data_IF_969574423417
#
_entry.id   IF_969574423417
#
_cell.length_a   1.000
_cell.length_b   1.000
_cell.length_c   1.000
_cell.angle_alpha   90.00
_cell.angle_beta   90.00
_cell.angle_gamma   90.00
#
_symmetry.space_group_name_H-M   'P 1'
#
loop_
_entity.id
_entity.type
_entity.pdbx_description
1 polymer ?
#
# COMPACT_ATOMS: atom_id res chain seq x y z
N UNK A 1 12.17 -7.69 -20.90
CA UNK A 1 11.59 -6.04 -20.78
C UNK A 1 11.28 -6.20 -19.44
N UNK A 2 11.50 -5.38 -18.70
CA UNK A 2 11.14 -4.89 -16.95
C UNK A 2 9.86 -4.92 -17.00
N UNK A 3 8.91 -5.66 -16.20
CA UNK A 3 7.93 -5.20 -15.31
C UNK A 3 7.44 -4.00 -15.31
N UNK A 4 8.32 -3.41 -14.56
CA UNK A 4 8.07 -2.02 -13.79
C UNK A 4 7.90 -1.25 -15.83
N UNK A 5 8.80 -1.43 -16.66
CA UNK A 5 8.39 -0.68 -18.24
C UNK A 5 7.21 -0.88 -19.01
N UNK A 6 6.49 -2.46 -18.62
CA UNK A 6 5.75 -2.68 -19.18
C UNK A 6 4.41 -1.67 -18.55
N UNK A 7 4.35 -1.45 -17.29
CA UNK A 7 3.72 -1.05 -16.33
C UNK A 7 3.28 0.56 -16.74
N UNK A 8 4.91 0.91 -17.14
CA UNK A 8 4.67 2.96 -17.17
C UNK A 8 4.34 2.57 -18.58
N UNK A 9 5.10 1.87 -19.66
CA UNK A 9 3.67 2.06 -20.94
C UNK A 9 1.88 2.05 -20.96
N UNK A 10 1.66 0.81 -20.19
CA UNK A 10 0.61 0.69 -19.70
C UNK A 10 -0.46 2.09 -19.54
N UNK A 11 0.18 2.70 -18.09
CA UNK A 11 -0.51 3.20 -17.34
C UNK A 11 -0.43 4.86 -18.61
N UNK A 12 0.66 5.13 -18.95
CA UNK A 12 0.56 6.28 -20.27
C UNK A 12 0.05 6.33 -21.33
N UNK A 13 -0.14 4.92 -21.87
CA UNK A 13 -1.04 4.72 -22.74
C UNK A 13 -2.81 4.77 -22.38
N UNK A 14 -2.90 4.41 -21.36
CA UNK A 14 -4.26 4.10 -20.59
C UNK A 14 -4.77 5.86 -20.42
N UNK A 15 -3.85 6.87 -19.61
CA UNK A 15 -4.17 8.01 -19.63
C UNK A 15 -4.45 8.83 -21.20
N UNK A 16 -3.13 9.11 -21.84
CA UNK A 16 -3.20 9.26 -23.57
C UNK A 16 -4.80 8.50 -23.77
N UNK A 17 -4.95 7.55 -23.90
CA UNK A 17 -6.58 7.11 -24.47
C UNK A 17 -7.44 8.01 -23.93
N UNK A 18 -7.36 7.99 -22.62
CA UNK A 18 -8.63 8.61 -21.87
C UNK A 18 -8.28 10.26 -21.99
N UNK A 19 -7.59 10.87 -22.72
CA UNK A 19 -7.26 12.35 -22.64
C UNK A 19 -8.13 12.66 -24.16
N UNK A 20 -7.69 11.54 -25.31
CA UNK A 20 -8.29 11.72 -26.57
C UNK A 20 -9.58 11.35 -26.56
N UNK A 21 -10.34 10.55 -26.01
CA UNK A 21 -11.68 10.05 -25.70
C UNK A 21 -12.19 11.48 -25.31
N UNK A 22 -11.58 11.62 -24.07
CA UNK A 22 -12.66 12.96 -23.56
C UNK A 22 -12.71 14.21 -24.73
N UNK A 23 -11.39 14.56 -25.32
CA UNK A 23 -11.16 15.47 -26.04
C UNK A 23 -12.52 15.24 -27.36
N UNK A 24 -12.08 14.24 -28.04
CA UNK A 24 -13.65 13.91 -28.80
C UNK A 24 -14.95 14.13 -28.43
N UNK A 25 -15.32 13.78 -27.21
CA UNK A 25 -16.50 13.95 -26.39
C UNK A 25 -16.62 15.24 -26.30
N UNK A 26 -15.90 16.15 -25.79
CA UNK A 26 -16.09 17.55 -25.99
C UNK A 26 -15.97 18.43 -26.98
N UNK A 27 -15.73 18.23 -28.09
CA UNK A 27 -15.27 18.57 -29.48
C UNK A 27 -16.93 18.51 -30.23
N UNK A 28 -17.26 17.12 -29.92
CA UNK A 28 -18.64 16.36 -30.31
C UNK A 28 -19.90 17.47 -29.50
N UNK A 29 -19.94 17.38 -28.05
CA UNK A 29 -20.88 17.84 -27.77
C UNK A 29 -20.82 19.70 -27.55
N UNK A 30 -19.57 20.48 -27.77
CA UNK A 30 -19.50 21.52 -27.72
C UNK A 30 -20.00 22.19 -28.94
N UNK A 31 -19.64 21.31 -30.03
CA UNK A 31 -20.41 21.60 -31.27
C UNK A 31 -21.49 21.49 -31.46
N UNK A 32 -22.08 20.16 -31.32
CA UNK A 32 -23.72 20.61 -30.94
C UNK A 32 -24.48 21.65 -30.15
N UNK A 33 -23.86 22.07 -29.27
CA UNK A 33 -24.14 23.18 -28.35
C UNK A 33 -24.07 24.43 -29.64
N UNK A 34 -22.98 24.79 -29.94
CA UNK A 34 -23.12 25.83 -31.00
C UNK A 34 -23.71 25.33 -32.13
N UNK A 35 -24.33 24.65 -32.63
CA UNK A 35 -24.78 24.32 -34.16
C UNK A 35 -26.23 24.36 -33.39
N UNK A 36 -26.83 24.46 -32.23
CA UNK A 36 -28.21 24.53 -31.87
C UNK A 36 -28.26 26.09 -31.94
N UNK A 37 -27.14 26.63 -30.94
CA UNK A 37 -27.26 27.87 -30.55
C UNK A 37 -27.19 28.82 -31.74
N UNK A 38 -26.25 28.84 -32.87
CA UNK A 38 -26.42 29.12 -34.54
C UNK A 38 -27.55 28.95 -35.20
N UNK A 39 -28.49 27.96 -35.04
CA UNK A 39 -30.02 27.39 -35.98
C UNK A 39 -30.89 28.25 -35.00
N UNK A 40 -30.43 29.12 -34.69
CA UNK A 40 -31.85 29.74 -33.64
C UNK A 40 -33.90 29.50 -34.20
N UNK A 41 -33.71 29.32 -35.30
CA UNK A 41 -34.80 28.88 -36.48
C UNK A 41 -35.46 27.93 -36.65
N UNK A 42 -35.41 26.55 -36.42
CA UNK A 42 -35.55 25.11 -36.83
C UNK A 42 -36.59 24.90 -35.92
N UNK A 43 -37.61 24.75 -35.71
CA UNK A 43 -38.73 24.35 -35.53
C UNK A 43 -39.37 23.01 -34.76
N UNK A 44 -38.08 22.46 -34.02
CA UNK A 44 -38.11 21.38 -33.42
C UNK A 44 -38.38 21.14 -31.96
N UNK A 45 -39.45 20.91 -32.43
CA UNK A 45 -40.18 20.40 -30.35
C UNK A 45 -39.31 19.70 -29.89
N UNK A 46 -38.76 19.77 -28.31
CA UNK A 46 -37.98 19.33 -27.87
C UNK A 46 -36.39 19.47 -27.93
N UNK A 47 -35.74 20.55 -28.13
CA UNK A 47 -34.18 21.16 -27.80
C UNK A 47 -34.00 20.83 -27.04
N UNK A 48 -34.63 21.38 -25.64
CA UNK A 48 -34.10 20.55 -24.00
C UNK A 48 -33.30 19.41 -24.27
N UNK A 49 -33.81 18.14 -24.79
CA UNK A 49 -33.32 17.16 -24.94
C UNK A 49 -31.90 17.21 -25.81
N UNK A 50 -31.87 17.33 -26.38
CA UNK A 50 -30.40 17.88 -27.27
C UNK A 50 -29.70 18.31 -26.43
N UNK A 51 -30.02 19.88 -26.27
CA UNK A 51 -28.94 20.67 -25.14
C UNK A 51 -28.56 19.57 -24.10
N UNK A 52 -29.18 18.74 -23.58
CA UNK A 52 -28.89 17.52 -22.24
C UNK A 52 -28.22 16.67 -22.68
N UNK A 53 -28.42 16.31 -23.66
CA UNK A 53 -27.40 15.12 -24.26
C UNK A 53 -26.42 15.95 -24.49
N UNK A 54 -26.27 16.44 -25.36
CA UNK A 54 -24.98 17.18 -25.58
C UNK A 54 -23.94 17.90 -24.07
N UNK A 55 -24.84 18.63 -23.43
CA UNK A 55 -24.16 18.65 -21.62
C UNK A 55 -23.48 17.96 -20.91
N UNK A 56 -24.02 16.51 -21.10
CA UNK A 56 -23.66 14.99 -20.40
C UNK A 56 -22.78 14.71 -21.45
N UNK A 57 -22.55 14.90 -22.74
CA UNK A 57 -21.43 14.34 -23.40
C UNK A 57 -20.47 15.56 -22.89
N UNK A 58 -20.40 16.75 -22.81
CA UNK A 58 -19.14 17.66 -22.54
C UNK A 58 -18.73 17.20 -21.13
N UNK A 59 -19.88 17.27 -20.53
CA UNK A 59 -19.38 16.71 -19.31
C UNK A 59 -18.61 15.89 -18.60
N UNK A 60 -19.10 14.54 -19.56
CA UNK A 60 -18.30 12.90 -19.74
C UNK A 60 -17.12 13.45 -19.83
N UNK A 61 -16.98 14.30 -21.52
CA UNK A 61 -15.78 14.48 -21.86
C UNK A 61 -14.66 15.13 -20.76
N UNK A 62 -14.97 16.34 -20.56
CA UNK A 62 -14.48 17.40 -19.50
C UNK A 62 -13.97 15.71 -18.24
N UNK A 63 -14.41 14.98 -17.78
CA UNK A 63 -14.31 13.72 -16.93
C UNK A 63 -13.48 12.42 -17.15
N UNK A 64 -13.42 12.36 -18.44
CA UNK A 64 -12.54 12.00 -19.38
C UNK A 64 -10.95 12.49 -19.31
N UNK A 65 -11.21 13.42 -19.97
CA UNK A 65 -9.92 14.18 -19.98
C UNK A 65 -9.18 14.97 -18.54
N UNK A 66 -9.86 14.86 -17.15
CA UNK A 66 -9.51 14.86 -16.12
C UNK A 66 -8.92 13.49 -15.62
N UNK A 67 -9.72 12.62 -15.37
CA UNK A 67 -8.76 11.20 -15.15
C UNK A 67 -7.93 10.57 -16.27
N UNK A 68 -8.14 10.96 -17.41
CA UNK A 68 -6.30 10.50 -18.20
C UNK A 68 -5.48 11.82 -17.92
N UNK A 69 -5.64 12.81 -17.35
CA UNK A 69 -4.44 13.53 -17.24
C UNK A 69 -3.88 13.45 -15.88
N UNK A 70 -4.67 12.62 -14.90
CA UNK A 70 -4.44 12.08 -13.93
C UNK A 70 -3.80 10.58 -14.02
N UNK A 71 -4.02 10.08 -14.36
CA UNK A 71 -3.57 8.54 -14.87
C UNK A 71 -1.84 9.23 -15.50
N UNK A 72 -1.64 10.09 -16.75
CA UNK A 72 -1.01 9.93 -17.29
C UNK A 72 0.35 10.94 -16.35
N UNK A 73 0.38 12.13 -15.82
CA UNK A 73 0.96 12.63 -14.33
C UNK A 73 1.18 11.78 -13.44
N UNK A 74 0.71 10.61 -12.85
CA UNK A 74 1.16 10.09 -12.05
C UNK A 74 2.14 9.25 -12.67
N UNK A 75 2.45 8.31 -13.64
CA UNK A 75 3.33 7.74 -14.10
C UNK A 75 5.03 8.85 -14.44
N UNK A 76 4.64 9.99 -14.03
CA UNK A 76 5.71 10.84 -13.78
C UNK A 76 6.00 11.67 -12.90
N UNK A 77 5.09 11.48 -11.58
CA UNK A 77 5.04 12.20 -10.57
C UNK A 77 6.29 11.67 -9.77
N UNK A 78 7.16 12.62 -9.20
CA UNK A 78 7.95 12.32 -7.96
C UNK A 78 7.56 11.35 -7.10
N UNK A 79 7.82 10.47 -6.26
CA UNK A 79 7.58 9.62 -5.20
C UNK A 79 7.70 10.74 -3.92
N UNK A 80 6.92 11.27 -2.83
CA UNK A 80 7.19 12.12 -1.54
C UNK A 80 7.92 11.30 -0.57
N UNK A 81 8.31 11.91 0.00
CA UNK A 81 9.46 11.09 1.46
C UNK A 81 8.46 10.67 2.06
N UNK A 82 8.56 9.40 3.08
CA UNK A 82 7.94 8.49 3.77
C UNK A 82 8.35 9.51 5.14
N UNK A 83 7.05 9.45 6.12
CA UNK A 83 7.12 9.84 7.70
C UNK A 83 6.97 9.04 8.70
N UNK A 84 8.04 8.40 8.95
CA UNK A 84 8.15 7.28 9.93
C UNK A 84 7.11 7.31 11.14
N UNK A 85 7.28 9.03 11.90
CA UNK A 85 6.97 9.42 12.97
C UNK A 85 5.17 8.92 13.41
N UNK A 86 4.88 8.51 11.75
CA UNK A 86 3.55 8.24 12.16
C UNK A 86 2.85 6.68 12.26
N UNK A 87 4.21 6.26 12.45
CA UNK A 87 4.43 4.30 12.84
C UNK A 87 4.48 4.58 14.27
N UNK A 88 4.83 5.46 15.15
CA UNK A 88 4.87 5.47 16.74
C UNK A 88 3.83 6.21 17.06
N UNK A 89 3.70 5.78 18.48
CA UNK A 89 2.64 6.18 19.08
C UNK A 89 2.89 6.67 20.50
N UNK A 90 2.35 7.65 20.90
CA UNK A 90 2.82 8.41 22.25
C UNK A 90 1.90 7.92 23.39
N UNK A 91 0.92 7.45 22.99
CA UNK A 91 -0.49 6.82 24.13
C UNK A 91 -0.75 6.05 23.47
N UNK A 92 -0.56 4.47 23.13
CA UNK A 92 -1.25 3.72 22.92
C UNK A 92 -2.56 2.90 23.52
N UNK A 93 -4.22 3.03 22.92
CA UNK A 93 -5.09 2.27 23.72
C UNK A 93 -4.65 1.10 23.99
N UNK A 94 -4.12 0.14 23.65
CA UNK A 94 -3.03 -1.47 23.93
C UNK A 94 -1.98 -1.44 23.53
N UNK A 95 -0.80 -1.04 24.61
CA UNK A 95 0.53 -1.38 24.53
C UNK A 95 0.62 -2.51 23.86
N UNK A 96 2.03 -2.81 23.11
CA UNK A 96 3.04 -4.18 22.97
C UNK A 96 3.32 -4.26 24.16
N UNK A 97 2.68 -5.93 24.46
CA UNK A 97 3.76 -6.48 26.02
C UNK A 97 4.47 -7.37 25.31
N UNK A 98 5.55 -7.67 24.15
CA UNK A 98 6.28 -8.18 24.34
C UNK A 98 7.22 -7.95 22.96
N UNK A 99 8.30 -8.63 22.65
CA UNK A 99 9.12 -8.69 21.27
C UNK A 99 8.25 -9.33 20.29
N UNK A 100 7.27 -10.41 20.50
CA UNK A 100 6.44 -11.00 19.32
C UNK A 100 5.40 -10.29 18.62
N UNK A 101 5.33 -8.85 19.48
CA UNK A 101 3.91 -8.31 18.81
C UNK A 101 4.66 -7.09 18.37
N UNK A 102 6.10 -6.86 18.73
CA UNK A 102 6.81 -5.42 18.46
C UNK A 102 7.43 -6.09 16.72
N UNK A 103 7.93 -7.15 17.22
CA UNK A 103 8.19 -7.46 16.02
C UNK A 103 7.32 -8.04 14.58
N UNK A 104 5.98 -7.93 14.85
CA UNK A 104 4.81 -8.06 14.18
C UNK A 104 4.99 -6.95 13.63
N UNK A 105 4.69 -5.74 14.27
CA UNK A 105 4.21 -4.39 13.99
C UNK A 105 5.06 -4.14 13.27
N UNK A 106 6.47 -4.35 13.49
CA UNK A 106 7.79 -3.79 12.63
C UNK A 106 7.26 -4.72 10.90
N UNK A 107 7.03 -5.42 10.87
CA UNK A 107 6.54 -6.47 9.74
C UNK A 107 5.22 -5.84 8.84
N UNK A 108 4.30 -5.16 9.58
CA UNK A 108 2.99 -4.29 9.16
C UNK A 108 3.92 -3.21 7.85
N UNK A 109 4.74 -2.80 9.44
CA UNK A 109 5.45 -1.29 8.50
C UNK A 109 5.80 -1.53 6.69
N UNK A 110 6.06 -2.94 6.42
CA UNK A 110 6.28 -3.22 4.75
C UNK A 110 4.86 -2.59 4.68
N UNK A 111 3.81 -2.35 4.69
CA UNK A 111 2.52 -2.34 4.22
C UNK A 111 2.44 -0.76 4.21
N UNK A 112 2.72 -0.24 5.53
CA UNK A 112 1.99 0.91 5.95
C UNK A 112 3.20 1.92 5.13
N UNK A 113 4.56 1.34 5.05
CA UNK A 113 5.59 2.49 4.62
C UNK A 113 4.91 3.57 3.37
N UNK A 114 4.30 2.71 2.40
CA UNK A 114 3.86 3.66 1.42
C UNK A 114 2.55 4.12 1.73
N UNK A 115 1.91 4.39 2.76
CA UNK A 115 0.62 4.90 3.21
C UNK A 115 0.70 6.33 3.74
N UNK A 116 2.17 6.29 4.36
CA UNK A 116 2.56 7.11 5.13
C UNK A 116 3.53 8.59 3.94
N UNK A 117 3.94 8.92 2.84
CA UNK A 117 4.51 9.48 1.77
C UNK A 117 3.60 10.52 1.72
N UNK A 118 4.45 11.72 1.59
CA UNK A 118 4.49 13.33 2.21
C UNK A 118 4.84 13.91 0.95
N UNK A 119 4.20 14.50 -0.18
CA UNK A 119 4.55 15.98 -1.34
C UNK A 119 4.71 17.00 -1.33
N UNK A 120 4.49 17.25 -0.05
CA UNK A 120 4.77 18.75 -0.08
C UNK A 120 5.51 19.22 1.35
N UNK A 121 6.44 20.50 -0.03
CA UNK A 121 8.01 20.76 1.04
C UNK A 121 7.83 21.52 2.58
N UNK A 122 6.59 21.79 2.63
CA UNK A 122 6.40 22.57 3.99
C UNK A 122 6.16 21.73 5.47
N UNK A 123 5.09 20.39 4.78
CA UNK A 123 5.52 19.66 5.69
C UNK A 123 6.67 19.18 5.89
N UNK A 124 7.72 18.31 4.79
CA UNK A 124 8.50 17.82 4.54
C UNK A 124 9.74 18.95 5.53
N UNK A 125 9.76 20.17 5.61
CA UNK A 125 10.85 21.02 6.32
C UNK A 125 10.44 20.93 7.54
N UNK A 126 9.50 21.02 8.23
CA UNK A 126 8.99 20.55 9.55
C UNK A 126 9.13 19.33 10.09
N UNK A 127 8.82 18.67 9.36
CA UNK A 127 9.20 17.01 9.73
C UNK A 127 10.84 16.65 10.08
N UNK A 128 11.94 17.36 8.86
CA UNK A 128 12.97 17.24 9.15
C UNK A 128 13.73 17.59 10.44
N UNK A 129 13.10 19.07 10.99
CA UNK A 129 13.65 19.47 12.22
C UNK A 129 13.52 18.93 13.29
N UNK A 130 11.99 18.09 13.02
CA UNK A 130 11.16 17.22 14.31
C UNK A 130 10.45 15.83 13.75
N UNK A 131 11.07 15.23 13.54
CA UNK A 131 10.75 13.80 12.98
C UNK A 131 9.60 13.01 13.65
N UNK A 132 9.60 14.00 14.81
CA UNK A 132 8.31 13.36 15.82
C UNK A 132 6.88 14.50 15.71
N UNK A 133 6.91 15.31 15.07
CA UNK A 133 6.25 16.33 15.12
C UNK A 133 4.83 16.31 14.63
N UNK A 134 4.01 15.90 15.32
CA UNK A 134 2.88 15.98 14.57
C UNK A 134 1.51 17.61 14.85
N UNK A 135 1.27 18.01 13.43
CA UNK A 135 0.80 19.13 13.45
C UNK A 135 -0.79 19.12 14.48
N UNK A 136 -0.30 18.89 15.75
CA UNK A 136 -1.22 19.28 16.64
C UNK A 136 -0.85 19.65 18.27
N UNK A 137 -1.43 20.24 18.77
CA UNK A 137 -0.68 20.84 20.49
C UNK A 137 -0.56 20.17 21.05
N UNK A 138 0.81 20.06 21.60
CA UNK A 138 0.99 19.59 23.07
C UNK A 138 1.03 18.28 23.20
N UNK A 139 1.83 17.12 22.81
CA UNK A 139 1.86 16.39 23.51
C UNK A 139 3.77 15.93 23.66
N UNK A 140 3.71 15.56 25.29
CA UNK A 140 5.29 15.25 25.71
C UNK A 140 5.84 13.97 25.04
N UNK A 141 7.12 13.89 24.56
CA UNK A 141 7.58 12.21 24.21
C UNK A 141 8.56 11.55 24.67
N UNK A 142 8.17 10.15 24.52
CA UNK A 142 8.63 9.02 25.09
C UNK A 142 8.67 7.61 24.14
N UNK A 143 9.58 6.95 24.52
CA UNK A 143 9.64 5.84 23.58
C UNK A 143 8.74 4.29 23.55
N UNK A 144 7.70 4.77 22.80
CA UNK A 144 6.78 3.67 22.76
C UNK A 144 6.19 3.20 21.17
N UNK A 145 6.27 2.19 21.10
CA UNK A 145 5.59 1.16 19.67
C UNK A 145 4.86 0.89 19.81
N UNK A 146 3.56 0.83 19.25
CA UNK A 146 2.33 0.36 19.62
C UNK A 146 1.49 -0.57 18.72
N UNK A 147 0.58 -1.94 19.30
CA UNK A 147 -0.38 -2.23 18.76
C UNK A 147 -1.67 -0.44 18.49
N UNK A 148 -1.48 -0.12 17.34
CA UNK A 148 -2.51 0.70 16.65
C UNK A 148 -2.13 2.55 16.81
N UNK A 149 -1.73 3.41 15.95
CA UNK A 149 -2.08 4.33 15.62
C UNK A 149 -1.49 4.65 14.49
N UNK A 150 -2.22 4.62 13.38
CA UNK A 150 -1.91 5.82 11.79
C UNK A 150 -2.97 6.69 12.72
N UNK A 151 -2.09 8.05 12.52
CA UNK A 151 -3.23 9.07 12.58
C UNK A 151 -4.31 8.62 11.87
N UNK A 152 -4.32 7.98 10.50
CA UNK A 152 -5.79 7.86 9.64
C UNK A 152 -6.90 6.92 10.19
N UNK A 153 -6.24 6.26 11.21
CA UNK A 153 -7.09 5.02 12.09
C UNK A 153 -7.94 5.15 13.13
N UNK A 154 -7.59 5.92 14.11
CA UNK A 154 -8.23 6.15 15.03
C UNK A 154 -9.05 7.55 15.31
N UNK A 155 -8.34 8.56 14.00
CA UNK A 155 -9.07 10.12 13.89
C UNK A 155 -10.09 9.90 13.05
N UNK A 156 -10.03 8.33 11.97
CA UNK A 156 -11.29 7.60 11.25
C UNK A 156 -12.19 7.06 12.44
N UNK A 157 -13.32 7.32 12.82
CA UNK A 157 -14.38 6.43 13.44
C UNK A 157 -14.18 5.19 13.08
N UNK A 158 -14.46 4.58 14.30
CA UNK A 158 -14.79 2.40 13.47
C UNK A 158 -15.47 2.64 12.46
N UNK A 159 -15.97 3.51 12.01
CA UNK A 159 -17.06 3.52 10.83
C UNK A 159 -16.02 3.28 9.39
N UNK A 160 -14.64 4.32 9.62
CA UNK A 160 -14.14 4.62 8.82
C UNK A 160 -12.90 3.38 8.17
N UNK A 161 -12.27 2.82 9.46
CA UNK A 161 -11.90 1.34 9.20
C UNK A 161 -12.85 0.33 8.64
N UNK A 162 -13.84 -0.01 9.15
CA UNK A 162 -14.96 -0.73 8.74
C UNK A 162 -14.85 -0.33 7.41
N UNK A 163 -15.14 0.95 6.72
CA UNK A 163 -14.95 1.32 5.56
C UNK A 163 -14.18 0.75 4.49
N UNK A 164 -13.14 0.63 5.25
CA UNK A 164 -11.60 0.65 4.44
C UNK A 164 -11.15 -1.26 4.41
N UNK A 165 -11.80 -1.68 5.04
CA UNK A 165 -11.52 -2.89 5.02
C UNK A 165 -13.09 -4.28 4.27
N UNK A 166 -14.29 -3.11 4.42
CA UNK A 166 -15.46 -3.72 3.30
C UNK A 166 -14.64 -3.48 1.88
N UNK A 167 -14.52 -1.98 1.65
CA UNK A 167 -14.46 -1.46 0.05
C UNK A 167 -13.15 -2.17 -0.31
N UNK A 168 -11.60 -2.54 0.54
CA UNK A 168 -10.87 -3.25 0.37
C UNK A 168 -9.99 -4.34 0.11
N UNK A 169 -11.09 -5.48 1.32
CA UNK A 169 -10.64 -6.54 1.44
C UNK A 169 -11.97 -7.21 1.63
N UNK A 170 -13.38 -6.51 0.94
CA UNK A 170 -14.87 -7.36 1.27
C UNK A 170 -15.25 -8.07 2.70
N UNK A 171 -14.32 -7.19 4.29
CA UNK A 171 -14.47 -8.28 5.39
C UNK A 171 -15.63 -7.07 5.84
N UNK A 172 -16.83 -7.18 6.43
CA UNK A 172 -17.80 -6.79 6.92
C UNK A 172 -18.08 -7.17 7.86
N UNK A 173 -17.76 -8.54 8.68
CA UNK A 173 -18.46 -8.94 9.88
C UNK A 173 -16.58 -9.90 10.52
N UNK A 174 -16.99 -10.10 11.18
CA UNK A 174 -15.75 -11.07 12.24
C UNK A 174 -15.29 -12.48 11.99
N UNK A 175 -16.41 -12.95 10.80
CA UNK A 175 -16.04 -14.52 9.91
C UNK A 175 -15.30 -13.87 8.94
N UNK A 176 -15.67 -13.08 8.34
CA UNK A 176 -14.90 -12.83 7.03
C UNK A 176 -13.61 -12.33 7.33
N UNK A 177 -13.63 -12.15 8.17
CA UNK A 177 -12.12 -11.14 9.08
C UNK A 177 -11.44 -12.26 9.12
N UNK A 178 -11.46 -13.51 9.74
CA UNK A 178 -11.02 -14.72 10.34
C UNK A 178 -10.72 -15.41 9.06
N UNK A 179 -11.90 -15.65 8.30
CA UNK A 179 -11.38 -16.28 6.78
C UNK A 179 -10.26 -15.52 6.03
N UNK A 180 -10.32 -14.39 6.03
CA UNK A 180 -8.90 -13.64 4.98
C UNK A 180 -7.82 -13.37 5.74
N UNK A 181 -7.45 -13.46 7.37
CA UNK A 181 -6.67 -13.49 8.03
C UNK A 181 -6.17 -14.65 7.84
N UNK A 182 -6.71 -16.21 7.32
CA UNK A 182 -6.62 -17.66 7.43
C UNK A 182 -6.28 -17.75 6.21
N UNK A 183 -6.66 -17.66 5.26
CA UNK A 183 -6.13 -17.11 3.98
C UNK A 183 -4.85 -16.56 3.49
N UNK A 184 -4.83 -15.55 3.97
CA UNK A 184 -3.50 -14.79 3.88
C UNK A 184 -2.54 -15.41 4.23
N UNK A 185 -2.68 -16.19 5.66
CA UNK A 185 -1.70 -16.93 6.60
C UNK A 185 -1.66 -18.34 5.66
N UNK A 186 -2.31 -19.03 4.81
CA UNK A 186 -1.96 -20.60 4.29
C UNK A 186 -1.20 -19.63 3.54
N UNK A 187 -1.65 -18.88 2.78
CA UNK A 187 -0.44 -17.95 1.20
C UNK A 187 0.68 -17.65 1.98
N UNK A 188 0.95 -17.12 2.75
CA UNK A 188 2.26 -16.99 3.35
C UNK A 188 3.40 -18.53 4.05
N UNK A 189 2.42 -19.76 4.46
CA UNK A 189 2.81 -20.79 4.61
C UNK A 189 3.12 -21.54 3.12
N UNK A 190 2.05 -21.69 2.36
CA UNK A 190 2.75 -22.19 1.09
C UNK A 190 4.06 -21.64 0.33
N UNK A 191 3.75 -20.12 0.47
CA UNK A 191 4.87 -19.31 -0.25
C UNK A 191 6.05 -19.42 0.17
N UNK A 192 5.86 -19.86 1.30
CA UNK A 192 7.49 -20.03 2.14
C UNK A 192 8.05 -21.57 1.60
N UNK A 193 7.57 -22.58 1.20
CA UNK A 193 8.14 -23.60 0.51
C UNK A 193 8.75 -23.59 -1.09
N UNK A 194 8.46 -22.26 -1.45
CA UNK A 194 8.72 -22.03 -2.58
C UNK A 194 9.85 -20.54 -3.04
N UNK A 195 10.94 -21.04 -3.70
CA UNK A 195 11.74 -19.49 -4.15
C UNK A 195 11.25 -18.67 -4.83
N UNK A 196 11.61 -17.22 -4.79
CA UNK A 196 11.83 -16.02 -5.65
C UNK A 196 11.37 -17.02 -7.30
N UNK A 197 12.59 -17.64 -7.67
CA UNK A 197 12.69 -18.06 -8.69
C UNK A 197 11.92 -19.11 -9.54
N UNK A 198 10.59 -19.51 -8.40
CA UNK A 198 10.07 -20.12 -8.77
C UNK A 198 8.73 -19.53 -9.98
N UNK A 199 8.63 -18.42 -9.86
CA UNK A 199 7.61 -17.33 -10.31
C UNK A 199 8.61 -17.87 -12.13
N UNK A 200 7.48 -17.86 -12.61
CA UNK A 200 8.04 -17.91 -14.56
C UNK A 200 8.53 -16.71 -15.15
N UNK A 201 8.24 -15.37 -14.47
CA UNK A 201 9.13 -14.24 -14.88
C UNK A 201 9.46 -13.85 -13.82
N UNK A 202 10.50 -14.73 -13.10
CA UNK A 202 11.34 -14.06 -12.21
C UNK A 202 12.55 -13.39 -12.25
N UNK A 203 12.77 -13.24 -13.34
CA UNK A 203 14.27 -12.39 -13.58
C UNK A 203 13.84 -10.90 -13.66
N UNK A 204 12.65 -10.99 -14.94
CA UNK A 204 11.59 -9.85 -15.32
C UNK A 204 11.35 -9.19 -14.40
N UNK A 205 10.74 -9.76 -12.96
CA UNK A 205 10.29 -9.48 -11.85
C UNK A 205 11.39 -8.36 -10.55
N UNK A 206 12.90 -9.31 -10.14
CA UNK A 206 13.71 -9.39 -10.22
C UNK A 206 13.92 -7.91 -10.69
N UNK A 207 14.28 -7.91 -11.36
CA UNK A 207 15.26 -6.72 -12.50
C UNK A 207 14.35 -5.41 -12.32
N UNK A 208 13.10 -5.58 -12.41
CA UNK A 208 11.74 -4.42 -11.95
C UNK A 208 12.17 -3.47 -10.65
N UNK A 209 12.49 -4.61 -9.66
CA UNK A 209 12.71 -3.80 -8.25
C UNK A 209 13.86 -3.03 -8.48
N UNK A 210 15.29 -4.20 -8.94
CA UNK A 210 16.31 -3.43 -8.41
C UNK A 210 16.65 -1.81 -9.84
N UNK A 211 15.84 -1.89 -10.95
CA UNK A 211 15.21 -0.59 -11.64
C UNK A 211 14.93 0.39 -10.71
N UNK A 212 13.77 0.16 -9.74
CA UNK A 212 13.29 1.22 -9.42
C UNK A 212 13.94 1.31 -7.48
N UNK A 213 15.37 1.19 -8.03
CA UNK A 213 16.26 1.50 -6.74
C UNK A 213 16.11 0.39 -5.44
N UNK A 214 15.64 -0.58 -5.33
CA UNK A 214 15.53 -1.25 -4.02
C UNK A 214 17.40 -2.23 -4.37
N UNK A 215 18.27 -2.02 -3.00
CA UNK A 215 19.59 -2.68 -3.26
C UNK A 215 19.55 -3.95 -2.66
N UNK A 216 19.93 -5.19 -3.70
CA UNK A 216 19.75 -6.43 -3.62
C UNK A 216 21.17 -7.35 -3.86
N UNK A 217 22.07 -6.22 -3.86
CA UNK A 217 23.32 -7.28 -4.76
C UNK A 217 24.10 -8.38 -3.69
N UNK A 218 23.36 -8.27 -2.38
CA UNK A 218 24.06 -9.20 -1.51
C UNK A 218 22.77 -10.47 -1.14
N UNK A 219 21.88 -10.12 -2.03
CA UNK A 219 20.53 -11.12 -1.86
C UNK A 219 20.76 -12.53 -3.09
N UNK A 220 20.66 -13.91 -1.76
CA UNK A 220 20.26 -14.98 -3.06
C UNK A 220 19.03 -15.32 -3.53
N UNK A 221 17.91 -15.47 -5.06
CA UNK A 221 16.72 -15.14 -4.66
C UNK A 221 16.52 -16.88 -4.90
N UNK A 222 17.50 -17.72 -5.21
CA UNK A 222 17.31 -19.09 -5.04
C UNK A 222 16.64 -19.37 -3.33
N UNK A 223 16.96 -18.52 -2.37
CA UNK A 223 16.90 -19.08 -1.04
C UNK A 223 16.13 -18.23 -0.69
N UNK A 224 15.76 -16.95 -0.65
CA UNK A 224 14.42 -16.41 -0.24
C UNK A 224 13.10 -16.83 -0.43
N UNK A 225 12.49 -16.95 0.23
CA UNK A 225 11.05 -17.33 -0.39
C UNK A 225 9.58 -16.45 -0.70
N UNK A 226 8.64 -16.18 -1.40
CA UNK A 226 7.54 -15.87 -1.94
C UNK A 226 6.46 -15.54 -0.98
N UNK A 227 7.02 -15.78 0.48
CA UNK A 227 5.32 -15.78 1.75
C UNK A 227 5.43 -14.08 2.19
N UNK A 228 6.71 -13.53 1.96
CA UNK A 228 6.32 -11.98 2.42
C UNK A 228 5.22 -10.84 2.14
N UNK A 229 4.76 -11.34 0.78
CA UNK A 229 3.50 -10.16 0.80
C UNK A 229 2.32 -10.49 1.42
N UNK A 230 2.56 -11.90 1.60
CA UNK A 230 1.00 -12.06 2.19
C UNK A 230 0.80 -12.52 3.73
N UNK A 231 2.29 -12.45 4.02
CA UNK A 231 2.71 -12.34 5.61
C UNK A 231 2.89 -11.18 6.22
N UNK A 232 2.95 -9.99 4.97
CA UNK A 232 3.02 -8.96 6.08
C UNK A 232 1.09 -8.46 6.27
N UNK A 233 0.41 -8.62 4.71
CA UNK A 233 -0.74 -8.51 4.73
C UNK A 233 -1.66 -9.23 5.85
N UNK A 234 -1.54 -10.51 5.97
CA UNK A 234 -1.51 -11.11 7.59
C UNK A 234 -1.45 -10.11 8.46
N UNK A 235 -0.39 -10.05 9.25
CA UNK A 235 -0.80 -8.67 10.17
C UNK A 235 -1.29 -7.61 10.30
N UNK A 236 -1.40 -7.21 8.56
CA UNK A 236 -2.15 -5.97 8.40
C UNK A 236 -3.57 -5.55 8.44
N UNK A 237 -3.98 -7.36 7.86
CA UNK A 237 -5.36 -7.67 7.86
C UNK A 237 -5.55 -7.45 9.90
N UNK A 238 -4.99 -8.32 10.37
CA UNK A 238 -5.67 -8.82 11.62
C UNK A 238 -5.62 -7.67 12.28
N UNK A 239 -4.16 -6.80 12.46
CA UNK A 239 -4.71 -5.57 12.69
C UNK A 239 -5.70 -4.15 12.73
N UNK A 240 -6.41 -4.42 11.10
CA UNK A 240 -7.74 -3.56 11.08
C UNK A 240 -8.53 -4.29 11.55
N UNK A 241 -8.98 -5.79 11.56
CA UNK A 241 -9.84 -6.41 11.79
C UNK A 241 -9.71 -5.71 13.79
N UNK A 242 -9.16 -5.74 14.58
CA UNK A 242 -9.10 -6.02 15.39
C UNK A 242 -9.27 -4.70 16.19
N UNK A 243 -9.11 -3.62 15.05
CA UNK A 243 -9.73 -1.96 15.53
C UNK A 243 -11.21 -1.73 15.18
N UNK A 244 -11.28 -2.63 13.99
CA UNK A 244 -12.75 -2.67 13.66
C UNK A 244 -13.60 -3.25 14.68
N UNK A 245 -13.11 -4.26 15.54
CA UNK A 245 -14.11 -5.04 17.08
C UNK A 245 -13.76 -6.08 16.03
N UNK A 246 -13.81 -6.54 15.24
CA UNK A 246 -14.05 -7.71 14.59
C UNK A 246 -13.29 -8.99 14.85
N UNK A 247 -12.17 -8.39 15.21
CA UNK A 247 -11.33 -9.97 16.34
C UNK A 247 -10.51 -9.58 17.48
N UNK A 248 -10.88 -9.94 18.50
CA UNK A 248 -10.21 -9.68 20.05
C UNK A 248 -8.76 -9.55 20.51
N UNK A 249 -8.33 -8.63 21.32
CA UNK A 249 -6.77 -8.43 21.51
C UNK A 249 -6.18 -10.18 21.37
N UNK A 250 -6.49 -10.72 22.76
CA UNK A 250 -6.07 -12.45 22.24
C UNK A 250 -5.65 -12.90 21.32
N UNK A 251 -6.79 -12.84 20.01
CA UNK A 251 -6.74 -13.39 18.69
C UNK A 251 -5.31 -12.56 17.97
N UNK A 252 -5.64 -11.41 18.22
CA UNK A 252 -4.67 -10.21 17.29
C UNK A 252 -2.98 -10.65 17.76
N UNK A 253 -3.05 -10.95 19.16
CA UNK A 253 -1.91 -12.01 19.84
C UNK A 253 -1.19 -13.01 19.71
N UNK A 254 -2.12 -13.65 19.30
CA UNK A 254 -1.73 -15.32 18.62
C UNK A 254 -1.24 -15.11 17.84
N UNK A 255 -1.86 -14.20 16.55
CA UNK A 255 -1.56 -14.02 14.97
C UNK A 255 -0.37 -13.31 14.41
N UNK A 256 0.34 -12.25 15.68
CA UNK A 256 1.48 -11.58 16.06
C UNK A 256 2.54 -13.13 16.12
N UNK A 257 2.16 -13.20 17.32
CA UNK A 257 3.31 -14.42 17.93
C UNK A 257 3.84 -15.60 16.63
N UNK A 258 2.82 -15.80 16.10
CA UNK A 258 2.91 -16.70 14.69
C UNK A 258 3.45 -15.96 13.56
N UNK A 259 3.02 -14.80 13.03
CA UNK A 259 3.85 -13.63 12.05
C UNK A 259 5.43 -13.77 12.18
N UNK A 260 5.39 -13.14 13.77
CA UNK A 260 6.90 -13.65 14.44
C UNK A 260 7.85 -14.48 14.51
N UNK A 261 7.21 -15.43 14.94
CA UNK A 261 8.15 -16.71 14.81
C UNK A 261 8.47 -17.22 13.41
N UNK A 262 7.22 -16.95 12.41
CA UNK A 262 7.69 -17.58 10.98
C UNK A 262 8.34 -16.41 10.14
N UNK A 263 8.53 -15.51 10.35
CA UNK A 263 9.75 -14.46 10.11
C UNK A 263 11.05 -14.05 10.73
N UNK A 264 11.26 -15.15 11.79
CA UNK A 264 12.42 -15.55 12.65
C UNK A 264 12.96 -16.46 11.58
N UNK A 265 11.77 -17.74 11.46
CA UNK A 265 12.46 -18.83 10.98
C UNK A 265 12.83 -18.81 9.30
N UNK A 266 12.24 -17.70 8.73
CA UNK A 266 12.28 -18.17 7.01
C UNK A 266 13.56 -16.71 6.38
N UNK A 267 13.43 -15.86 7.41
CA UNK A 267 14.23 -14.74 6.92
C UNK A 267 15.87 -14.33 7.59
N UNK A 268 16.71 -14.33 6.62
CA UNK A 268 18.10 -13.90 7.58
C UNK A 268 18.10 -12.27 8.00
N UNK A 269 17.48 -11.67 7.77
CA UNK A 269 17.35 -10.01 8.01
C UNK A 269 16.34 -9.47 7.17
N UNK A 270 15.73 -8.22 7.85
CA UNK A 270 15.01 -7.06 7.16
C UNK A 270 15.33 -6.84 5.73
N UNK A 271 16.21 -6.98 5.25
CA UNK A 271 16.33 -6.41 4.10
C UNK A 271 15.72 -7.97 2.85
N UNK A 272 15.81 -9.12 3.61
CA UNK A 272 15.69 -10.12 2.67
C UNK A 272 13.82 -10.46 3.00
N UNK A 273 13.22 -9.57 3.86
CA UNK A 273 12.17 -9.38 4.08
C UNK A 273 11.38 -8.78 2.98
N UNK A 274 12.02 -7.67 3.18
CA UNK A 274 11.43 -5.98 2.19
C UNK A 274 11.49 -7.05 1.05
N UNK A 275 12.60 -7.72 0.14
CA UNK A 275 13.01 -7.92 -1.19
C UNK A 275 11.92 -9.35 -1.58
N UNK A 276 11.34 -10.21 -0.30
CA UNK A 276 10.33 -11.27 -0.89
C UNK A 276 8.85 -10.36 -1.05
N UNK A 277 9.16 -9.56 -0.06
CA UNK A 277 7.83 -8.71 0.03
C UNK A 277 7.74 -7.95 -1.86
N UNK A 278 8.63 -7.28 -1.97
CA UNK A 278 8.61 -7.02 -3.14
C UNK A 278 7.89 -7.32 -4.14
N UNK A 279 9.20 -8.45 -4.83
CA UNK A 279 8.97 -9.39 -5.81
C UNK A 279 7.52 -9.66 -5.79
N UNK A 280 6.92 -10.62 -4.25
CA UNK A 280 5.89 -10.91 -4.49
C UNK A 280 4.49 -10.10 -4.39
N UNK A 281 4.54 -8.64 -4.23
CA UNK A 281 3.87 -7.66 -4.11
C UNK A 281 3.90 -7.47 -6.40
N UNK A 282 4.75 -7.33 -6.71
CA UNK A 282 4.89 -7.08 -7.96
C UNK A 282 4.40 -8.28 -9.10
N UNK A 283 4.53 -9.34 -8.55
CA UNK A 283 3.67 -10.44 -9.19
C UNK A 283 2.35 -10.23 -9.22
N UNK A 284 1.76 -10.15 -7.57
CA UNK A 284 0.31 -9.64 -7.28
C UNK A 284 -0.30 -8.13 -8.76
N UNK A 285 0.99 -7.56 -8.22
CA UNK A 285 0.30 -5.70 -9.20
C UNK A 285 0.23 -6.53 -10.72
N UNK A 286 1.26 -7.10 -11.56
CA UNK A 286 1.09 -7.34 -12.83
C UNK A 286 -0.23 -7.96 -13.36
N UNK A 287 -0.50 -9.16 -12.33
CA UNK A 287 -1.61 -9.93 -12.10
C UNK A 287 -2.94 -9.16 -12.08
N UNK A 288 -2.90 -8.07 -11.41
CA UNK A 288 -4.02 -7.14 -10.81
C UNK A 288 -4.66 -6.64 -11.58
N UNK A 289 -3.47 -5.55 -12.24
CA UNK A 289 -3.61 -4.13 -13.37
C UNK A 289 -4.09 -3.28 -13.51
N UNK A 290 -4.26 -2.98 -11.96
CA UNK A 290 -5.07 -1.72 -11.47
C UNK A 290 -4.27 -0.63 -12.82
N UNK A 291 -5.41 0.43 -12.55
CA UNK A 291 -5.06 1.79 -12.57
C UNK A 291 -4.04 2.24 -11.98
N UNK A 292 -2.51 3.23 -12.36
CA UNK A 292 -1.60 3.73 -11.66
C UNK A 292 -0.86 2.25 -10.92
N UNK A 293 -0.58 1.31 -11.78
CA UNK A 293 0.22 0.38 -11.42
C UNK A 293 0.89 0.53 -10.91
N UNK A 294 2.05 1.29 -12.15
CA UNK A 294 3.54 1.64 -12.32
C UNK A 294 3.71 2.95 -10.58
N UNK A 295 2.94 3.40 -10.83
CA UNK A 295 3.16 4.57 -9.72
C UNK A 295 2.89 3.92 -8.21
N UNK A 296 1.90 3.13 -8.17
CA UNK A 296 1.81 1.91 -6.88
C UNK A 296 2.72 1.36 -6.52
N UNK A 297 3.74 0.82 -7.65
CA UNK A 297 4.93 0.01 -7.52
C UNK A 297 6.03 1.15 -6.87
N UNK A 298 6.16 2.20 -7.86
CA UNK A 298 7.65 3.04 -7.26
C UNK A 298 7.16 3.55 -5.94
N UNK A 299 5.87 3.84 -5.74
CA UNK A 299 5.77 4.48 -4.16
C UNK A 299 6.31 3.14 -3.46
N UNK A 300 5.60 1.73 -3.77
CA UNK A 300 5.98 0.66 -3.04
C UNK A 300 7.44 0.27 -2.56
N UNK A 301 8.58 0.64 -3.43
CA UNK A 301 9.66 0.16 -3.59
C UNK A 301 10.34 1.38 -2.79
N UNK A 302 9.66 2.86 -3.20
CA UNK A 302 10.33 3.64 -3.03
C UNK A 302 10.31 3.67 -1.68
N UNK A 303 9.21 3.55 -0.96
CA UNK A 303 8.90 3.44 0.59
C UNK A 303 8.98 2.35 1.24
N UNK A 304 9.36 1.36 1.20
CA UNK A 304 10.29 -0.04 1.11
C UNK A 304 11.58 -0.03 1.63
N UNK A 305 12.29 0.75 0.45
CA UNK A 305 13.48 0.67 0.69
C UNK A 305 13.76 2.00 1.68
N UNK A 306 12.69 3.32 1.99
CA UNK A 306 13.18 3.61 2.59
C UNK A 306 12.95 3.76 4.29
N UNK A 307 12.21 2.81 4.44
CA UNK A 307 11.48 1.95 5.64
C UNK A 307 13.36 1.20 6.21
N UNK A 308 13.77 0.53 5.31
CA UNK A 308 14.54 -0.16 5.59
C UNK A 308 16.24 0.75 6.10
N UNK A 309 16.12 1.36 4.95
CA UNK A 309 17.72 2.37 5.46
C UNK A 309 17.63 3.48 5.86
N UNK A 310 15.90 4.17 6.56
CA UNK A 310 16.49 5.63 6.96
C UNK A 310 16.58 5.19 8.91
N UNK A 311 17.29 6.29 9.27
CA UNK A 311 17.76 6.39 10.71
C UNK A 311 16.23 6.38 11.06
N UNK A 312 15.48 7.07 11.01
CA UNK A 312 14.27 7.58 11.81
C UNK A 312 13.22 6.53 11.61
N UNK A 313 13.47 5.48 10.63
CA UNK A 313 12.18 4.52 10.63
C UNK A 313 12.35 3.14 11.75
N UNK A 314 11.25 2.78 12.49
CA UNK A 314 11.17 2.01 13.40
C UNK A 314 11.92 0.55 13.15
N UNK A 315 12.11 0.35 11.90
CA UNK A 315 13.62 -0.69 11.80
C UNK A 315 15.04 -0.62 12.25
N UNK A 316 14.99 0.93 12.43
CA UNK A 316 16.48 1.23 12.76
C UNK A 316 16.59 0.52 14.22
N UNK A 317 17.87 0.28 14.47
CA UNK A 317 18.69 -0.50 15.25
C UNK A 317 17.59 -1.55 15.99
N UNK A 318 17.05 -2.45 14.86
CA UNK A 318 16.49 -3.92 14.55
C UNK A 318 17.33 -4.93 13.92
N UNK A 319 16.70 -6.42 14.34
CA UNK A 319 17.49 -7.06 13.78
C UNK A 319 16.85 -8.46 14.26
N UNK A 320 16.48 -9.58 12.84
CA UNK A 320 16.02 -10.60 13.02
C UNK A 320 16.71 -11.78 13.47
N UNK A 321 17.86 -11.43 13.75
CA UNK A 321 18.91 -11.82 15.03
C UNK A 321 18.09 -12.03 16.45
N UNK A 322 17.94 -10.76 17.03
CA UNK A 322 17.36 -10.58 18.04
C UNK A 322 16.27 -11.65 18.66
N UNK A 323 15.09 -11.60 17.50
CA UNK A 323 13.82 -12.26 17.45
C UNK A 323 14.47 -13.40 17.03
N UNK A 324 14.99 -13.90 16.43
CA UNK A 324 15.56 -15.98 16.18
C UNK A 324 16.26 -15.85 18.15
N UNK A 325 16.95 -15.11 18.17
CA UNK A 325 17.28 -15.19 19.53
C UNK A 325 16.24 -15.62 20.57
N UNK A 326 15.45 -14.78 20.80
CA UNK A 326 13.99 -14.75 21.72
C UNK A 326 13.56 -16.02 21.27
N UNK A 327 13.11 -16.63 20.47
CA UNK A 327 12.75 -17.96 19.97
C UNK A 327 13.35 -18.84 20.07
N UNK A 328 14.90 -18.89 20.07
CA UNK A 328 15.70 -20.34 20.22
C UNK A 328 16.08 -20.29 21.76
N UNK A 329 15.22 -19.10 22.79
CA UNK A 329 15.61 -18.97 24.01
C UNK A 329 14.20 -19.44 25.11
N UNK A 330 13.16 -19.66 24.13
CA UNK A 330 11.79 -20.53 24.95
C UNK A 330 12.04 -21.92 24.95
N UNK A 331 11.26 -22.41 25.97
CA UNK A 331 11.40 -23.19 26.41
C UNK A 331 10.16 -24.77 25.81
N UNK A 332 11.27 -25.96 25.38
CA UNK A 332 10.68 -26.85 24.39
C UNK A 332 9.47 -27.21 24.59
N UNK A 333 7.93 -26.52 23.49
CA UNK A 333 6.91 -26.50 23.52
C UNK A 333 6.13 -25.19 23.52
N UNK A 334 6.71 -24.38 23.85
CA UNK A 334 6.54 -22.73 23.46
C UNK A 334 7.05 -22.20 21.90
N UNK A 335 7.44 -23.25 21.23
CA UNK A 335 7.97 -22.50 19.77
C UNK A 335 6.42 -23.29 18.96
#
# INVERSE_FOLDING_TARGET
MSIAKKLKFQDLKKGTASLLKGLVSVVIGGGLIINEFLNYFSSIENKWILWILSSVLVIYGLVKMFTGWVVFQSANQSVGEPFFGLLILPEPKAPLQNDEEKYAFLIDGFYESSLILHDDKESLAELKNNPLHRRELSVQYGDSFALNDFYGIYNEAESTVKSSLSNSWDINSSEEAREQIAALWDGAMEGAEMSLMAYSNAEDLIQSIVELGFDNKDMDAEKINVSGFDLVRTIWVARHSYVAGYIEAEELRAISRNVAAFTAANYANWQELGYSYLVSYLDWLENAKPSFAYNMLKERVYAVSQYLSQQHSPLAGTSLDELRAYFDSLPVGEN
#
